data_IF_111569753340
#
_entry.id   IF_111569753340
#
_cell.length_a   1.000
_cell.length_b   1.000
_cell.length_c   1.000
_cell.angle_alpha   90.00
_cell.angle_beta   90.00
_cell.angle_gamma   90.00
#
_symmetry.space_group_name_H-M   'P 1'
#
loop_
_entity.id
_entity.type
_entity.pdbx_description
1 polymer ?
#
# COMPACT_ATOMS: atom_id res chain seq x y z
N UNK A 1 5.78 -8.26 10.69
CA UNK A 1 4.51 -8.08 9.95
C UNK A 1 4.69 -7.79 8.67
N UNK A 2 4.24 -8.72 7.81
CA UNK A 2 4.92 -8.48 6.42
C UNK A 2 4.56 -7.29 5.18
N UNK A 3 4.66 -7.02 4.37
CA UNK A 3 3.75 -6.02 3.28
C UNK A 3 2.44 -6.85 3.00
N UNK A 4 2.56 -8.18 2.84
CA UNK A 4 1.39 -9.27 2.59
C UNK A 4 0.47 -8.82 3.31
N UNK A 5 0.57 -8.49 4.74
CA UNK A 5 -0.11 -8.69 5.51
C UNK A 5 -0.78 -8.04 5.71
N UNK A 6 0.16 -6.33 5.93
CA UNK A 6 -0.39 -4.71 6.13
C UNK A 6 -1.49 -4.83 4.76
N UNK A 7 -1.23 -4.83 3.65
CA UNK A 7 -1.86 -4.62 2.08
C UNK A 7 -3.35 -5.74 2.45
N UNK A 8 -3.25 -6.99 3.60
CA UNK A 8 -4.48 -7.98 3.39
C UNK A 8 -5.15 -6.85 4.38
N UNK A 9 -4.86 -6.26 5.63
CA UNK A 9 -5.30 -5.58 6.56
C UNK A 9 -6.12 -4.04 5.78
N UNK A 10 -5.28 -3.41 5.16
CA UNK A 10 -6.10 -2.00 4.31
C UNK A 10 -7.09 -3.09 2.92
N UNK A 11 -6.99 -3.75 2.21
CA UNK A 11 -8.07 -4.82 1.74
C UNK A 11 -9.61 -4.96 2.28
N UNK A 12 -8.86 -5.31 3.17
CA UNK A 12 -9.95 -5.75 4.27
C UNK A 12 -11.08 -4.67 4.72
N UNK A 13 -10.41 -3.62 4.93
CA UNK A 13 -10.97 -2.19 5.60
C UNK A 13 -12.62 -2.36 4.98
N UNK A 14 -13.89 -2.44 5.97
CA UNK A 14 -14.88 -2.26 5.09
C UNK A 14 -15.26 -0.71 6.39
N UNK A 15 -16.12 -0.07 5.50
CA UNK A 15 -16.48 1.12 6.42
C UNK A 15 -17.46 0.12 7.67
N UNK A 16 -17.90 0.20 8.75
CA UNK A 16 -19.09 0.03 9.53
C UNK A 16 -19.77 1.29 9.56
N UNK A 17 -20.87 1.34 9.42
CA UNK A 17 -21.94 2.81 9.93
C UNK A 17 -20.86 4.51 9.69
N UNK A 18 -20.43 4.11 8.83
CA UNK A 18 -19.07 5.42 8.18
C UNK A 18 -17.69 5.35 9.17
N UNK A 19 -17.69 4.18 10.03
CA UNK A 19 -16.65 4.29 10.90
C UNK A 19 -15.91 3.40 10.59
N UNK A 20 -14.31 3.83 11.02
CA UNK A 20 -13.59 2.35 10.81
C UNK A 20 -13.06 1.55 11.87
N UNK A 21 -13.34 0.70 12.51
CA UNK A 21 -12.75 -0.18 13.46
C UNK A 21 -11.29 -0.06 13.80
N UNK A 22 -10.70 0.34 14.86
CA UNK A 22 -9.54 0.75 15.52
C UNK A 22 -8.78 -0.50 15.07
N UNK A 23 -9.30 -1.47 15.04
CA UNK A 23 -8.38 -2.94 14.99
C UNK A 23 -8.08 -3.22 12.94
N UNK A 24 -8.46 -2.16 12.91
CA UNK A 24 -8.51 -2.41 11.07
C UNK A 24 -7.13 -0.93 10.83
N UNK A 25 -6.60 -0.26 11.75
CA UNK A 25 -5.62 0.59 11.87
C UNK A 25 -4.19 -0.35 11.74
N UNK A 26 -3.41 0.72 10.47
CA UNK A 26 -2.16 0.79 10.22
C UNK A 26 -1.43 1.26 11.46
N UNK A 27 -0.54 0.55 11.76
CA UNK A 27 0.30 0.30 12.44
C UNK A 27 1.68 1.28 11.74
N UNK A 28 2.33 1.92 12.48
CA UNK A 28 3.62 2.88 11.97
C UNK A 28 4.42 1.68 11.36
N UNK A 29 4.59 0.40 11.79
CA UNK A 29 5.55 -0.19 11.21
C UNK A 29 4.80 -0.50 10.01
N UNK A 30 3.57 -0.76 9.94
CA UNK A 30 2.64 -1.14 8.34
C UNK A 30 2.76 -0.97 7.63
N UNK A 31 2.30 0.62 7.91
CA UNK A 31 2.35 1.79 6.98
C UNK A 31 3.83 1.95 6.03
N UNK A 32 5.13 2.07 7.07
CA UNK A 32 6.10 1.95 6.58
C UNK A 32 6.55 0.91 5.86
N UNK A 33 6.25 -0.61 5.94
CA UNK A 33 6.32 -1.56 4.81
C UNK A 33 5.41 -1.52 3.69
N UNK A 34 4.39 -1.07 3.88
CA UNK A 34 3.51 -0.83 2.47
C UNK A 34 4.36 0.45 1.66
N UNK A 35 4.59 1.64 2.04
CA UNK A 35 5.22 2.49 1.42
C UNK A 35 6.99 1.94 0.92
N UNK A 36 7.95 1.36 1.58
CA UNK A 36 8.72 0.99 0.94
C UNK A 36 8.34 -0.26 -0.12
N UNK A 37 7.30 -1.40 -0.37
CA UNK A 37 7.21 -2.43 -1.07
C UNK A 37 6.51 -1.81 -2.01
N UNK A 38 5.68 -0.34 -2.00
CA UNK A 38 5.14 0.10 -3.06
C UNK A 38 6.13 0.91 -3.73
N UNK A 39 7.14 1.41 -3.53
CA UNK A 39 8.38 2.25 -3.55
C UNK A 39 9.16 1.11 -4.85
N UNK A 40 9.66 -0.01 -4.16
CA UNK A 40 10.18 -0.96 -4.96
C UNK A 40 9.72 -1.38 -6.16
N UNK A 41 8.17 -1.31 -6.03
CA UNK A 41 7.35 -1.89 -7.48
C UNK A 41 6.76 -0.69 -8.62
N UNK A 42 6.91 0.64 -7.86
CA UNK A 42 6.03 1.60 -8.51
C UNK A 42 6.86 2.39 -9.10
N UNK A 43 8.48 2.58 -8.60
CA UNK A 43 9.55 3.68 -9.39
C UNK A 43 9.38 2.56 -10.38
N UNK A 44 9.88 1.04 -10.13
CA UNK A 44 10.26 0.80 -12.36
C UNK A 44 9.22 1.14 -12.60
N UNK A 45 8.10 0.27 -12.62
CA UNK A 45 7.05 0.66 -13.25
C UNK A 45 6.92 2.30 -14.30
N UNK A 46 6.86 3.06 -13.18
CA UNK A 46 7.33 4.84 -13.41
C UNK A 46 8.15 4.90 -14.68
N UNK A 47 9.45 4.30 -14.15
CA UNK A 47 10.21 4.57 -15.24
C UNK A 47 10.33 4.12 -16.20
N UNK A 48 9.59 2.54 -16.47
CA UNK A 48 9.64 1.94 -17.55
C UNK A 48 8.41 3.06 -18.26
N UNK A 49 7.11 3.59 -18.16
CA UNK A 49 6.42 4.42 -18.75
C UNK A 49 6.78 5.55 -19.13
N UNK A 50 7.63 5.94 -18.27
CA UNK A 50 7.86 7.46 -18.74
C UNK A 50 9.21 7.44 -19.80
N UNK A 51 9.92 5.99 -19.55
CA UNK A 51 10.38 5.60 -21.51
C UNK A 51 9.81 4.98 -22.38
N UNK A 52 8.29 4.44 -22.30
CA UNK A 52 7.71 4.18 -23.03
C UNK A 52 6.81 5.71 -23.73
N UNK A 53 6.28 6.97 -23.10
CA UNK A 53 6.06 8.09 -23.70
C UNK A 53 7.29 8.97 -24.48
N UNK A 54 8.50 8.95 -24.08
CA UNK A 54 9.66 9.81 -23.78
C UNK A 54 9.83 9.02 -26.02
N UNK A 55 9.60 7.67 -26.24
CA UNK A 55 9.90 6.65 -27.71
C UNK A 55 8.97 6.78 -28.61
#
# INVERSE_FOLDING_TARGET
MTFFEALSKLSKRKKVDGYYEAGFMLTPKEKQSLIIGFSVIGIPILICLLFIILN
#
